data_IF_095846362219
#
_entry.id   IF_095846362219
#
_cell.length_a   1.000
_cell.length_b   1.000
_cell.length_c   1.000
_cell.angle_alpha   90.00
_cell.angle_beta   90.00
_cell.angle_gamma   90.00
#
_symmetry.space_group_name_H-M   'P 1'
#
loop_
_entity.id
_entity.type
_entity.pdbx_description
1 polymer ?
#
# COMPACT_ATOMS: atom_id res chain seq x y z
N UNK A 1 -17.79 -2.93 -17.82
CA UNK A 1 -17.64 -2.66 -16.43
C UNK A 1 -17.08 -1.84 -15.58
N UNK A 2 -17.97 -1.11 -14.60
CA UNK A 2 -16.99 -0.07 -13.93
C UNK A 2 -16.59 -0.66 -12.64
N UNK A 3 -14.90 -0.11 -12.39
CA UNK A 3 -14.32 -0.06 -11.64
C UNK A 3 -14.48 1.44 -10.86
N UNK A 4 -14.86 0.71 -9.38
CA UNK A 4 -14.32 1.80 -8.27
C UNK A 4 -13.18 2.58 -8.37
N UNK A 5 -13.17 3.19 -7.64
CA UNK A 5 -12.32 4.80 -7.31
C UNK A 5 -11.29 4.88 -6.30
N UNK A 6 -11.05 4.36 -5.73
CA UNK A 6 -10.45 4.81 -4.12
C UNK A 6 -10.12 6.30 -4.15
N UNK A 7 -10.67 7.16 -3.02
CA UNK A 7 -10.16 8.83 -2.90
C UNK A 7 -9.02 8.57 -1.65
N UNK A 8 -7.67 8.97 -1.73
CA UNK A 8 -6.92 8.72 -0.52
C UNK A 8 -6.12 10.17 -0.48
N UNK A 9 -6.05 10.75 0.91
CA UNK A 9 -5.46 11.02 1.60
C UNK A 9 -4.19 11.03 1.85
N UNK A 10 -3.18 11.91 1.54
CA UNK A 10 -1.76 12.01 2.12
C UNK A 10 -1.09 12.85 3.09
N UNK A 11 -0.04 12.82 3.74
CA UNK A 11 0.55 14.14 4.41
C UNK A 11 1.04 15.06 3.33
N UNK A 12 1.18 16.69 3.55
CA UNK A 12 1.68 17.29 2.54
C UNK A 12 3.53 16.84 2.19
N UNK A 13 3.45 17.03 0.83
CA UNK A 13 4.32 16.80 1.11
C UNK A 13 4.82 15.36 0.33
N UNK A 14 4.51 14.19 0.78
CA UNK A 14 4.43 13.15 0.77
C UNK A 14 5.18 12.78 -0.62
N UNK A 15 6.02 11.78 -0.63
CA UNK A 15 6.58 11.18 -1.77
C UNK A 15 7.31 9.52 -1.30
N UNK A 16 6.94 9.02 -2.31
CA UNK A 16 7.35 7.56 -1.76
C UNK A 16 6.20 6.03 -1.81
N UNK A 17 6.33 5.61 -1.87
CA UNK A 17 5.41 3.95 -2.18
C UNK A 17 4.15 4.10 -0.87
N UNK A 18 2.78 4.12 -1.34
CA UNK A 18 1.99 4.11 -0.76
C UNK A 18 1.57 3.20 -0.53
N UNK A 19 0.80 2.08 0.61
CA UNK A 19 0.70 0.90 1.12
C UNK A 19 -0.68 0.98 1.38
N UNK A 20 -1.82 -0.28 1.03
CA UNK A 20 -3.38 0.07 1.27
C UNK A 20 -3.01 -1.31 1.89
N UNK A 21 -2.77 -1.49 3.51
CA UNK A 21 -2.74 -2.60 4.02
C UNK A 21 -4.00 -3.34 4.06
N UNK A 22 -4.24 -4.43 3.76
CA UNK A 22 -5.23 -5.75 4.21
C UNK A 22 -5.80 -5.47 5.78
N UNK A 23 -6.89 -5.28 6.26
CA UNK A 23 -7.13 -4.73 7.66
C UNK A 23 -8.55 -5.24 8.27
N UNK A 24 -8.74 -5.61 9.79
CA UNK A 24 -9.71 -6.30 10.73
C UNK A 24 -10.17 -4.46 11.05
N UNK A 25 -10.64 -3.55 10.18
CA UNK A 25 -11.52 -2.64 10.23
C UNK A 25 -12.70 -2.69 9.72
N UNK A 26 -13.70 -1.83 10.11
CA UNK A 26 -15.54 -1.76 9.84
C UNK A 26 -15.14 -1.14 8.58
N UNK A 27 -14.53 -0.16 8.85
CA UNK A 27 -14.77 0.97 7.50
C UNK A 27 -13.15 1.59 7.08
N UNK A 28 -12.61 1.69 5.73
CA UNK A 28 -11.38 1.30 5.18
C UNK A 28 -11.15 3.49 5.95
N UNK A 29 -9.85 3.02 5.88
CA UNK A 29 -8.61 3.97 6.57
C UNK A 29 -8.35 4.53 4.88
N UNK A 30 -8.36 5.61 4.42
CA UNK A 30 -8.28 6.07 3.50
C UNK A 30 -7.40 7.62 3.50
N UNK A 31 -6.94 7.96 4.83
CA UNK A 31 -5.99 8.91 5.05
C UNK A 31 -4.28 8.14 5.66
N UNK A 32 -3.82 8.27 4.98
CA UNK A 32 -2.53 7.35 5.33
C UNK A 32 -1.47 8.43 6.12
N UNK A 33 -0.44 7.39 6.72
CA UNK A 33 0.04 7.78 7.84
C UNK A 33 1.18 8.78 6.98
N UNK A 34 2.43 9.14 7.92
CA UNK A 34 3.64 9.75 7.76
C UNK A 34 4.55 8.49 6.89
N UNK A 35 4.47 6.91 7.15
CA UNK A 35 5.08 6.08 6.21
C UNK A 35 4.31 5.85 5.07
N UNK A 36 3.00 6.35 4.59
CA UNK A 36 2.00 5.80 3.17
C UNK A 36 1.29 4.74 3.80
N UNK A 37 0.97 4.54 4.86
CA UNK A 37 0.18 3.06 5.18
C UNK A 37 -1.54 3.68 5.43
N UNK A 38 -1.83 3.08 4.67
CA UNK A 38 -3.74 2.67 4.69
C UNK A 38 -3.94 1.71 4.89
N UNK A 39 -5.48 1.35 5.45
CA UNK A 39 -5.73 0.43 5.84
C UNK A 39 -7.34 -0.03 5.07
N UNK A 40 -7.17 -1.22 4.35
CA UNK A 40 -8.44 -1.71 3.76
C UNK A 40 -9.17 -2.60 4.46
N UNK A 41 -10.37 -2.56 4.36
CA UNK A 41 -11.40 -3.51 4.61
C UNK A 41 -11.34 -5.00 3.81
N UNK A 42 -11.98 -6.09 4.33
CA UNK A 42 -11.68 -7.30 3.54
C UNK A 42 -12.12 -6.90 2.04
N UNK A 43 -13.43 -7.14 1.79
CA UNK A 43 -14.08 -7.02 1.10
C UNK A 43 -13.47 -5.77 -0.07
N UNK A 44 -13.12 -4.46 0.52
CA UNK A 44 -12.67 -3.41 -0.17
C UNK A 44 -11.30 -3.92 -1.02
N UNK A 45 -10.42 -4.41 0.16
CA UNK A 45 -9.16 -5.20 -0.89
C UNK A 45 -9.42 -5.90 -1.74
N UNK A 46 -10.16 -6.90 -1.29
CA UNK A 46 -10.37 -7.87 -2.82
C UNK A 46 -11.02 -7.58 -4.13
N UNK A 47 -11.40 -6.25 -4.13
CA UNK A 47 -11.95 -5.60 -5.50
C UNK A 47 -11.05 -5.09 -6.26
N UNK A 48 -10.94 -5.44 -7.72
CA UNK A 48 -10.50 -4.31 -8.46
C UNK A 48 -10.74 -2.61 -8.47
N UNK A 49 -9.46 -1.97 -8.74
CA UNK A 49 -9.79 -0.33 -8.98
C UNK A 49 -9.39 0.15 -10.03
N UNK A 50 -9.73 1.01 -10.43
CA UNK A 50 -8.74 1.97 -11.30
C UNK A 50 -7.89 2.27 -10.72
N UNK A 51 -6.95 3.69 -11.21
CA UNK A 51 -6.16 4.46 -10.49
C UNK A 51 -7.08 5.02 -9.98
N UNK A 52 -6.63 5.47 -8.51
CA UNK A 52 -7.01 6.60 -7.62
C UNK A 52 -6.54 7.71 -7.21
N UNK A 53 -7.83 8.85 -6.97
CA UNK A 53 -7.74 10.11 -7.12
C UNK A 53 -6.57 10.33 -5.38
N UNK A 54 -5.59 10.73 -5.61
CA UNK A 54 -5.01 10.78 -4.08
C UNK A 54 -4.68 12.83 -4.36
N UNK A 55 -5.21 13.16 -2.95
CA UNK A 55 -4.88 14.48 -2.69
C UNK A 55 -4.18 14.75 -1.43
N UNK A 56 -3.14 15.77 -1.03
CA UNK A 56 -2.55 16.05 0.24
C UNK A 56 -3.78 16.28 1.02
N UNK A 57 -3.33 16.83 2.48
CA UNK A 57 -4.38 16.92 3.82
C UNK A 57 -4.47 18.13 3.34
N UNK A 58 -3.81 19.24 2.48
CA UNK A 58 -4.48 20.85 2.13
C UNK A 58 -5.22 21.01 0.78
N UNK A 59 -5.56 19.85 0.21
CA UNK A 59 -6.40 19.40 -0.75
C UNK A 59 -5.78 19.88 -2.06
N UNK A 60 -4.11 19.31 -2.34
CA UNK A 60 -3.37 19.71 -3.53
C UNK A 60 -3.59 17.92 -4.37
N UNK A 61 -4.32 18.23 -5.69
CA UNK A 61 -4.28 16.80 -6.21
C UNK A 61 -3.00 16.86 -6.38
N UNK A 62 -2.59 15.13 -6.24
CA UNK A 62 -1.76 15.03 -6.82
C UNK A 62 -1.56 13.83 -7.98
N UNK A 63 -2.36 14.16 -8.86
CA UNK A 63 -2.60 12.73 -10.45
C UNK A 63 -1.58 12.69 -10.97
N UNK A 64 -1.25 13.78 -11.52
CA UNK A 64 0.11 13.98 -12.12
C UNK A 64 1.50 13.23 -11.68
N UNK A 65 1.78 13.02 -10.57
CA UNK A 65 2.93 12.64 -9.61
C UNK A 65 2.43 10.71 -8.99
N UNK A 66 1.21 10.00 -9.34
CA UNK A 66 0.91 9.11 -9.51
C UNK A 66 2.02 7.69 -10.33
N UNK A 67 2.68 6.93 -9.97
CA UNK A 67 3.44 5.87 -10.61
C UNK A 67 2.45 4.88 -10.32
N UNK A 68 1.82 4.21 -10.96
CA UNK A 68 1.27 2.72 -11.19
C UNK A 68 2.46 1.63 -11.07
N UNK A 69 1.93 0.71 -10.55
CA UNK A 69 2.91 -1.20 -10.15
C UNK A 69 2.57 -1.67 -11.57
N UNK A 70 1.11 -1.71 -11.75
CA UNK A 70 0.10 -2.60 -12.83
C UNK A 70 -0.53 -1.66 -13.88
N UNK A 71 -0.04 -2.17 -15.52
CA UNK A 71 -0.72 -1.45 -16.54
C UNK A 71 -2.25 -1.92 -16.85
N UNK A 72 -2.63 -3.06 -15.69
CA UNK A 72 -4.08 -3.19 -15.71
C UNK A 72 -4.87 -2.85 -14.56
N UNK A 73 -4.72 -2.59 -13.58
CA UNK A 73 -5.22 -2.21 -12.20
C UNK A 73 -4.79 -0.99 -11.39
N UNK A 74 -3.78 -0.43 -12.13
CA UNK A 74 -2.18 0.63 -11.51
C UNK A 74 -1.59 0.37 -9.99
N UNK A 75 -2.83 -0.47 -9.12
CA UNK A 75 -1.99 -0.72 -7.82
C UNK A 75 -1.09 -2.32 -8.74
N UNK A 76 0.00 -1.99 -7.70
CA UNK A 76 0.11 -3.60 -7.50
C UNK A 76 -0.02 -4.24 -6.33
N UNK A 77 -0.42 -5.83 -6.53
CA UNK A 77 -0.54 -6.54 -5.18
C UNK A 77 0.42 -7.20 -4.57
N UNK A 78 0.96 -6.82 -3.49
CA UNK A 78 1.82 -7.78 -3.18
C UNK A 78 1.97 -8.21 -1.51
N UNK A 79 2.85 -8.90 -1.01
CA UNK A 79 2.92 -9.36 0.41
C UNK A 79 4.24 -9.33 0.78
N UNK A 80 3.97 -8.74 2.14
CA UNK A 80 5.46 -8.65 2.74
C UNK A 80 5.28 -9.33 3.91
N UNK A 81 6.64 -10.37 4.10
CA UNK A 81 7.16 -11.12 5.02
C UNK A 81 8.47 -10.85 5.93
N UNK A 82 8.85 -11.68 7.02
CA UNK A 82 7.45 -11.91 7.68
C UNK A 82 7.60 -11.18 9.26
N UNK A 83 6.72 -11.17 9.99
CA UNK A 83 6.62 -11.37 11.64
C UNK A 83 6.17 -12.16 12.07
N UNK A 84 6.92 -13.25 12.61
CA UNK A 84 6.43 -14.68 13.61
C UNK A 84 5.77 -15.64 12.61
N UNK A 85 6.75 -16.07 11.19
CA UNK A 85 6.26 -16.82 10.04
C UNK A 85 4.43 -16.30 9.16
N UNK A 86 4.45 -14.94 9.25
CA UNK A 86 3.02 -14.24 9.21
C UNK A 86 2.95 -13.33 8.01
N UNK A 87 2.39 -13.06 7.19
CA UNK A 87 2.66 -12.17 6.08
C UNK A 87 1.29 -11.18 6.01
N UNK A 88 2.17 -9.99 5.50
CA UNK A 88 0.45 -8.53 5.36
C UNK A 88 0.88 -8.79 3.85
N UNK A 89 -0.91 -8.47 3.88
CA UNK A 89 -0.90 -8.43 1.87
C UNK A 89 -1.27 -6.67 1.70
N UNK A 90 -1.06 -6.08 0.74
CA UNK A 90 -0.93 -5.07 0.41
C UNK A 90 -1.54 -3.64 -1.33
N UNK A 91 -2.06 -3.70 -1.48
CA UNK A 91 -2.17 -3.08 -2.92
C UNK A 91 -1.31 -1.93 -2.31
N UNK A 92 -0.52 -1.13 -3.42
CA UNK A 92 0.43 -0.09 -3.21
C UNK A 92 0.85 0.19 -4.67
N UNK A 93 0.94 1.61 -4.81
CA UNK A 93 1.77 2.36 -6.12
C UNK A 93 2.31 3.68 -5.23
N UNK A 94 3.55 4.53 -6.48
CA UNK A 94 3.96 5.08 -5.72
C UNK A 94 3.74 6.90 -5.96
N UNK A 95 3.86 7.59 -4.93
CA UNK A 95 4.07 9.26 -5.54
C UNK A 95 5.69 9.70 -5.74
N UNK A 96 5.76 10.41 -7.32
CA UNK A 96 7.16 10.33 -7.44
C UNK A 96 7.10 12.36 -7.07
N UNK A 97 8.52 12.38 -7.18
CA UNK A 97 9.14 13.64 -7.11
C UNK A 97 8.69 15.07 -7.63
N UNK A 98 8.66 14.40 -9.32
CA UNK A 98 8.31 15.60 -10.32
C UNK A 98 6.73 15.02 -11.27
N UNK A 99 6.04 15.55 -11.86
CA UNK A 99 4.73 15.21 -12.80
C UNK A 99 5.33 14.59 -14.05
N UNK A 100 4.05 13.41 -14.03
CA UNK A 100 4.47 12.46 -15.44
C UNK A 100 5.57 11.18 -15.61
N UNK A 101 6.66 11.43 -13.89
CA UNK A 101 7.32 10.33 -14.01
C UNK A 101 6.79 9.30 -13.74
N UNK A 102 7.29 8.38 -14.80
CA UNK A 102 6.78 6.75 -14.88
C UNK A 102 7.36 5.81 -13.61
N UNK A 103 8.63 5.89 -14.05
CA UNK A 103 9.04 5.02 -12.96
C UNK A 103 10.42 6.06 -11.89
N UNK A 104 10.22 5.93 -10.77
CA UNK A 104 11.25 6.36 -9.86
C UNK A 104 11.84 5.09 -8.18
N UNK A 105 13.16 5.69 -8.03
CA UNK A 105 13.20 4.17 -7.07
C UNK A 105 12.96 4.98 -5.72
N UNK A 106 12.67 4.70 -5.14
CA UNK A 106 12.50 4.86 -2.92
C UNK A 106 12.92 3.87 -2.67
N UNK A 107 13.98 4.45 -1.58
CA UNK A 107 14.14 3.04 -0.16
C UNK A 107 12.69 3.09 0.06
N UNK A 108 12.01 1.43 0.23
CA UNK A 108 10.79 0.92 0.47
C UNK A 108 11.59 0.59 2.15
N UNK A 109 10.95 0.40 3.13
CA UNK A 109 10.77 -0.05 4.22
C UNK A 109 9.98 -1.10 4.41
N UNK A 110 10.25 -2.39 4.78
CA UNK A 110 9.70 -3.30 5.39
C UNK A 110 8.14 -3.02 5.81
N UNK A 111 6.89 -3.85 5.56
CA UNK A 111 5.87 -3.40 6.10
C UNK A 111 5.85 -4.03 7.55
N UNK A 112 6.43 -5.00 7.67
CA UNK A 112 6.25 -5.59 9.19
C UNK A 112 6.96 -4.65 9.98
N UNK A 113 7.58 -3.40 9.67
CA UNK A 113 8.20 -2.18 10.38
C UNK A 113 7.12 -1.14 10.80
N UNK A 114 6.49 -1.13 9.59
CA UNK A 114 5.92 0.54 9.53
C UNK A 114 4.27 0.32 9.75
N UNK A 115 3.57 -0.68 9.33
CA UNK A 115 2.31 -1.04 9.69
C UNK A 115 1.87 -0.92 11.13
N UNK A 116 0.51 -0.56 11.59
CA UNK A 116 0.02 -0.61 12.97
C UNK A 116 -0.71 -2.49 12.84
N UNK A 117 -0.02 -2.74 13.60
CA UNK A 117 0.15 -4.18 14.30
C UNK A 117 -1.14 -4.45 14.69
N UNK A 118 -2.40 -3.86 15.31
CA UNK A 118 -3.59 -3.97 15.67
C UNK A 118 -4.37 -3.58 14.35
N UNK A 119 -4.28 -2.94 13.85
CA UNK A 119 -5.02 -3.36 12.53
C UNK A 119 -4.81 -3.95 11.06
N UNK A 120 -3.66 -4.20 10.92
CA UNK A 120 -3.24 -5.13 9.56
C UNK A 120 -3.52 -6.60 9.84
N UNK A 121 -3.67 -7.47 9.06
CA UNK A 121 -4.73 -8.48 9.18
C UNK A 121 -3.00 -9.23 8.80
N UNK A 122 -2.33 -10.08 9.80
CA UNK A 122 -1.53 -11.09 9.40
C UNK A 122 -1.89 -12.29 9.32
N UNK A 123 -1.78 -12.77 7.50
CA UNK A 123 -1.71 -14.07 7.33
C UNK A 123 -1.09 -15.37 7.69
N UNK A 124 -1.19 -16.44 8.45
CA UNK A 124 0.10 -17.54 7.91
C UNK A 124 0.21 -17.90 6.57
N UNK A 125 1.53 -17.95 6.71
CA UNK A 125 2.36 -18.49 5.76
C UNK A 125 1.64 -19.79 4.86
N UNK A 126 1.45 -20.44 3.57
CA UNK A 126 1.11 -21.27 3.52
C UNK A 126 2.01 -22.31 3.82
N UNK A 127 1.79 -23.87 3.35
CA UNK A 127 1.91 -25.14 3.69
C UNK A 127 3.63 -25.21 3.08
N UNK A 128 3.54 -24.59 1.86
CA UNK A 128 4.50 -24.47 1.29
C UNK A 128 5.99 -23.58 1.19
N UNK A 129 5.85 -22.79 1.64
CA UNK A 129 6.37 -21.30 2.32
C UNK A 129 7.44 -21.98 3.05
N UNK A 130 8.55 -21.90 2.47
CA UNK A 130 10.05 -21.78 3.33
C UNK A 130 10.43 -20.25 3.80
N UNK A 131 10.68 -20.05 4.65
CA UNK A 131 11.39 -18.74 5.45
C UNK A 131 12.77 -19.43 6.21
N UNK A 132 13.94 -18.69 5.20
CA UNK A 132 14.70 -18.44 5.75
C UNK A 132 15.41 -16.99 6.30
N UNK A 133 15.59 -17.54 7.75
CA UNK A 133 15.97 -16.42 8.70
C UNK A 133 17.64 -16.93 8.66
N UNK A 134 17.92 -15.65 7.97
CA UNK A 134 19.15 -15.16 7.82
C UNK A 134 19.66 -14.80 9.28
N UNK A 135 20.05 -15.47 10.34
CA UNK A 135 20.99 -14.60 11.65
C UNK A 135 21.99 -14.08 11.38
N UNK A 136 21.69 -12.88 11.86
CA UNK A 136 23.07 -11.98 11.65
C UNK A 136 24.03 -12.04 13.14
N UNK A 137 24.99 -12.54 13.18
CA UNK A 137 25.51 -12.94 14.38
C UNK A 137 26.39 -11.50 14.76
#
# INVERSE_FOLDING_TARGET
>A
MYSPTLKIKVPNGYKGEVNLVLSNVDDNILIVDSNGTGYLDEWTFNKTYSRPIVEQMDGKNLDEYLIGFSPSTFFGKGKSCCVAKREIQSLSFKIGTKPHLKDEYFQSKSLTEIVNKNLAIFTELDQYSTVSETSTK
#
